data_IF_834698208176
#
_entry.id   IF_834698208176
#
_cell.length_a   1.000
_cell.length_b   1.000
_cell.length_c   1.000
_cell.angle_alpha   90.00
_cell.angle_beta   90.00
_cell.angle_gamma   90.00
#
_symmetry.space_group_name_H-M   'P 1'
#
loop_
_entity.id
_entity.type
_entity.pdbx_description
1 polymer ?
#
# COMPACT_ATOMS: atom_id res chain seq x y z
N UNK A 1 -29.65 6.31 -7.54
CA UNK A 1 -27.90 6.72 -7.43
C UNK A 1 -28.05 6.68 -9.05
N UNK A 2 -27.32 7.97 -9.81
CA UNK A 2 -27.12 8.55 -10.55
C UNK A 2 -25.46 7.61 -11.13
N UNK A 3 -25.99 6.55 -11.68
CA UNK A 3 -24.88 5.29 -11.98
C UNK A 3 -23.91 6.30 -13.56
N UNK A 4 -22.49 6.55 -12.85
CA UNK A 4 -22.48 7.38 -13.77
C UNK A 4 -20.60 7.24 -13.41
N UNK A 5 -19.52 7.52 -14.08
CA UNK A 5 -18.13 7.57 -13.29
C UNK A 5 -18.29 9.10 -13.20
N UNK A 6 -17.73 9.49 -11.95
CA UNK A 6 -17.25 10.27 -11.07
C UNK A 6 -15.90 10.51 -10.71
N UNK A 7 -15.64 11.50 -11.33
CA UNK A 7 -13.99 12.47 -11.12
C UNK A 7 -14.38 13.84 -9.98
N UNK A 8 -14.02 13.00 -8.85
CA UNK A 8 -13.92 14.13 -8.29
C UNK A 8 -12.05 14.79 -7.73
N UNK A 9 -12.40 15.81 -7.03
CA UNK A 9 -10.99 16.14 -6.57
C UNK A 9 -11.06 17.22 -5.35
N UNK A 10 -10.02 17.10 -4.52
CA UNK A 10 -10.62 18.15 -2.90
C UNK A 10 -9.05 18.23 -2.43
N UNK A 11 -9.11 19.56 -1.78
CA UNK A 11 -7.94 20.11 -0.95
C UNK A 11 -8.44 20.44 0.24
N UNK A 12 -7.36 20.38 1.46
CA UNK A 12 -7.80 21.36 2.54
C UNK A 12 -6.90 21.05 3.82
N UNK A 13 -7.39 21.57 4.76
CA UNK A 13 -6.36 20.95 6.14
C UNK A 13 -7.07 19.45 6.72
N UNK A 14 -6.27 18.26 6.87
CA UNK A 14 -6.20 17.16 7.24
C UNK A 14 -6.11 17.01 8.57
N UNK A 15 -6.80 16.10 9.23
CA UNK A 15 -6.10 15.78 10.65
C UNK A 15 -6.48 14.22 11.12
N UNK A 16 -5.01 13.81 12.24
CA UNK A 16 -4.92 12.51 12.23
C UNK A 16 -4.39 12.49 13.50
N UNK A 17 -4.87 11.30 14.56
CA UNK A 17 -4.55 11.13 15.56
C UNK A 17 -3.08 9.73 15.68
N UNK A 18 -2.19 10.89 15.47
CA UNK A 18 -0.76 10.02 15.43
C UNK A 18 0.24 10.84 16.31
N UNK A 19 1.65 9.98 16.58
CA UNK A 19 2.59 10.60 17.35
C UNK A 19 3.42 11.42 16.50
N UNK A 20 3.32 12.69 16.42
CA UNK A 20 4.09 13.55 15.66
C UNK A 20 5.57 13.53 15.61
N UNK A 21 5.96 13.43 14.31
CA UNK A 21 7.69 13.23 14.01
C UNK A 21 7.90 14.13 12.98
N UNK A 22 9.15 14.13 12.62
CA UNK A 22 9.68 14.35 11.32
C UNK A 22 8.81 14.37 10.17
N UNK A 23 8.24 15.45 9.44
CA UNK A 23 7.38 15.46 8.42
C UNK A 23 6.21 14.51 8.80
N UNK A 24 5.76 14.10 9.81
CA UNK A 24 4.17 13.79 9.94
C UNK A 24 3.93 14.41 10.71
N UNK A 25 3.16 15.81 10.39
CA UNK A 25 2.29 16.22 11.54
C UNK A 25 0.73 16.06 11.72
N UNK A 26 0.19 16.17 12.93
CA UNK A 26 -1.44 16.04 12.96
C UNK A 26 -2.01 16.90 12.13
N UNK A 27 -2.03 17.11 11.98
CA UNK A 27 -2.29 18.75 11.01
C UNK A 27 -1.36 19.15 9.90
N UNK A 28 -2.27 19.05 8.57
CA UNK A 28 -1.58 18.49 7.32
C UNK A 28 -2.46 19.03 5.74
N UNK A 29 -2.20 19.60 5.18
CA UNK A 29 -3.07 19.87 3.92
C UNK A 29 -3.05 18.58 2.86
N UNK A 30 -3.67 18.54 2.38
CA UNK A 30 -3.65 17.38 1.29
C UNK A 30 -4.93 17.79 0.36
N UNK A 31 -3.87 17.33 -1.06
CA UNK A 31 -4.61 17.12 -2.55
C UNK A 31 -5.39 15.78 -2.33
N UNK A 32 -6.16 15.54 -2.87
CA UNK A 32 -6.54 14.23 -3.42
C UNK A 32 -7.74 14.30 -4.40
N UNK A 33 -7.25 12.93 -5.37
CA UNK A 33 -8.17 13.08 -6.30
C UNK A 33 -9.07 11.65 -6.57
N UNK A 34 -10.47 11.64 -6.66
CA UNK A 34 -10.81 10.33 -6.86
C UNK A 34 -11.81 9.97 -7.96
N UNK A 35 -11.70 8.79 -8.71
CA UNK A 35 -12.93 8.27 -9.91
C UNK A 35 -13.48 7.52 -9.22
N UNK A 36 -14.83 7.32 -8.92
CA UNK A 36 -16.23 6.48 -8.34
C UNK A 36 -16.70 6.10 -9.41
N UNK A 37 -17.36 4.85 -9.24
CA UNK A 37 -18.13 4.40 -10.01
C UNK A 37 -17.32 3.72 -11.54
N UNK A 38 -16.39 3.60 -11.42
CA UNK A 38 -15.58 2.40 -12.61
C UNK A 38 -14.57 1.23 -11.91
N UNK A 39 -14.83 0.16 -12.67
CA UNK A 39 -14.11 -1.01 -12.22
C UNK A 39 -13.32 -1.57 -13.31
N UNK A 40 -13.05 -0.48 -13.95
CA UNK A 40 -12.13 -0.30 -14.94
C UNK A 40 -10.37 -0.01 -14.53
N UNK A 41 -8.96 -0.64 -15.23
CA UNK A 41 -8.17 0.05 -14.29
C UNK A 41 -7.92 0.93 -14.92
N UNK A 42 -8.21 1.35 -16.26
CA UNK A 42 -8.14 2.96 -16.79
C UNK A 42 -8.60 4.12 -15.78
N UNK A 43 -9.38 3.62 -14.68
CA UNK A 43 -9.74 4.66 -13.70
C UNK A 43 -8.56 5.12 -12.69
N UNK A 44 -7.75 4.07 -12.80
CA UNK A 44 -6.53 3.39 -11.72
C UNK A 44 -5.52 4.26 -12.12
N UNK A 45 -5.30 4.24 -13.80
CA UNK A 45 -3.90 4.56 -14.98
C UNK A 45 -4.41 6.33 -14.78
N UNK A 46 -5.49 6.80 -14.55
CA UNK A 46 -6.45 8.19 -15.20
C UNK A 46 -5.65 8.59 -13.24
N UNK A 47 -6.03 8.05 -12.38
CA UNK A 47 -5.34 8.95 -10.82
C UNK A 47 -4.08 9.01 -10.94
N UNK A 48 -3.02 8.14 -11.45
CA UNK A 48 -1.99 7.66 -11.19
C UNK A 48 -1.05 8.47 -12.34
N UNK A 49 -1.81 8.79 -13.74
CA UNK A 49 -1.33 9.95 -14.92
C UNK A 49 -1.47 11.20 -14.24
N UNK A 50 -2.59 11.58 -13.66
CA UNK A 50 -3.09 12.96 -12.87
C UNK A 50 -1.83 13.72 -11.86
N UNK A 51 -1.50 12.23 -10.79
CA UNK A 51 -0.60 12.56 -10.04
C UNK A 51 0.65 12.82 -10.44
N UNK A 52 1.54 11.85 -11.02
CA UNK A 52 2.71 12.13 -12.17
C UNK A 52 2.96 13.69 -12.96
N UNK A 53 1.32 13.88 -13.74
CA UNK A 53 1.61 15.16 -14.62
C UNK A 53 1.70 16.29 -13.23
N UNK A 54 0.70 16.33 -12.38
CA UNK A 54 1.11 17.53 -11.04
C UNK A 54 2.65 17.41 -10.79
N UNK A 55 2.75 16.33 -10.26
CA UNK A 55 4.21 16.43 -9.93
C UNK A 55 5.52 16.91 -10.80
N UNK A 56 5.47 16.61 -11.81
CA UNK A 56 6.08 17.18 -12.47
C UNK A 56 6.04 18.42 -13.39
N UNK A 57 4.91 19.11 -12.83
CA UNK A 57 4.31 20.72 -13.28
C UNK A 57 4.91 21.15 -12.13
N UNK A 58 4.77 20.87 -10.54
CA UNK A 58 5.79 20.96 -9.91
C UNK A 58 6.87 21.68 -9.67
N UNK A 59 7.98 20.95 -11.05
CA UNK A 59 9.37 20.91 -11.34
C UNK A 59 10.03 19.49 -10.12
N UNK A 60 9.31 18.56 -9.87
CA UNK A 60 9.83 17.30 -9.26
C UNK A 60 10.37 16.68 -9.96
N UNK A 61 11.65 16.61 -10.72
CA UNK A 61 12.06 15.10 -11.41
C UNK A 61 12.76 13.95 -10.89
N UNK A 62 12.81 12.89 -11.76
CA UNK A 62 13.54 11.73 -11.15
C UNK A 62 12.27 11.29 -10.31
N UNK A 63 11.05 11.06 -10.72
CA UNK A 63 9.75 10.56 -10.23
C UNK A 63 10.08 8.97 -10.65
N UNK A 64 10.29 7.80 -8.96
CA UNK A 64 9.99 6.46 -9.34
C UNK A 64 8.68 6.13 -9.20
N UNK A 65 7.85 5.33 -9.72
CA UNK A 65 6.05 4.76 -9.64
C UNK A 65 6.61 3.48 -9.10
N UNK A 66 6.23 3.32 -7.72
CA UNK A 66 6.40 2.30 -7.30
C UNK A 66 4.41 1.37 -7.76
N UNK A 67 4.59 0.16 -8.00
CA UNK A 67 2.80 -0.35 -8.89
C UNK A 67 3.16 -1.15 -7.84
N UNK A 68 2.03 -1.54 -7.21
CA UNK A 68 1.61 -2.77 -6.42
C UNK A 68 -0.29 -2.88 -6.67
N UNK A 69 -0.40 -4.24 -6.12
CA UNK A 69 -1.92 -4.63 -6.45
C UNK A 69 -2.01 -5.12 -4.94
N UNK A 70 -3.62 -4.88 -4.05
CA UNK A 70 -4.01 -5.59 -2.97
C UNK A 70 -5.00 -6.94 -3.45
N UNK A 71 -5.12 -7.11 -4.65
CA UNK A 71 -6.29 -7.81 -5.28
C UNK A 71 -7.52 -7.82 -4.43
N UNK A 72 -8.34 -8.76 -4.82
CA UNK A 72 -9.41 -8.93 -4.48
C UNK A 72 -9.51 -9.98 -2.97
N UNK A 73 -11.10 -10.28 -2.88
CA UNK A 73 -10.64 -10.99 -1.33
C UNK A 73 -10.17 -12.73 -1.67
N UNK A 74 -10.59 -13.10 -2.25
CA UNK A 74 -9.95 -14.31 -2.76
C UNK A 74 -8.09 -14.48 -3.05
N UNK A 75 -7.71 -13.56 -4.13
CA UNK A 75 -6.80 -13.33 -4.37
C UNK A 75 -6.15 -13.15 -2.47
N UNK A 76 -5.96 -12.34 -1.82
CA UNK A 76 -5.74 -12.09 -0.36
C UNK A 76 -5.60 -13.04 0.64
N UNK A 77 -6.54 -14.19 0.39
CA UNK A 77 -6.89 -15.27 1.35
C UNK A 77 -5.73 -16.06 0.71
N UNK A 78 -5.56 -16.53 -0.83
CA UNK A 78 -4.62 -17.07 -1.26
C UNK A 78 -3.10 -16.90 -0.65
N UNK A 79 -2.83 -15.13 -1.15
CA UNK A 79 -1.79 -14.86 -0.97
C UNK A 79 -1.00 -14.78 0.78
N UNK A 80 -2.20 -14.41 1.59
CA UNK A 80 -1.97 -14.68 2.77
C UNK A 80 -2.00 -16.34 3.19
N UNK A 81 -2.09 -16.95 3.22
CA UNK A 81 -1.98 -18.35 3.28
C UNK A 81 -0.16 -19.25 2.49
N UNK A 82 -0.11 -18.39 1.57
CA UNK A 82 1.00 -19.08 0.98
C UNK A 82 2.30 -18.05 1.63
N UNK A 83 2.33 -16.68 2.15
CA UNK A 83 3.08 -15.94 2.84
C UNK A 83 2.94 -16.60 4.03
N UNK A 84 2.20 -16.75 4.82
CA UNK A 84 2.31 -17.76 6.20
C UNK A 84 2.65 -18.67 5.83
N UNK A 85 2.33 -19.75 5.20
CA UNK A 85 3.17 -21.11 4.99
C UNK A 85 5.06 -20.75 4.07
N UNK A 86 5.21 -19.71 4.01
CA UNK A 86 6.92 -19.12 3.61
C UNK A 86 7.36 -19.01 4.95
N UNK A 87 6.67 -17.92 5.61
CA UNK A 87 7.21 -17.46 6.94
C UNK A 87 7.34 -17.95 7.99
N UNK A 88 6.33 -19.42 8.00
CA UNK A 88 6.66 -20.50 9.39
C UNK A 88 7.75 -21.43 9.09
N UNK A 89 8.19 -21.02 7.74
CA UNK A 89 9.60 -21.72 7.65
C UNK A 89 10.56 -21.36 8.15
N UNK A 90 10.81 -20.41 8.57
CA UNK A 90 11.65 -19.00 9.54
C UNK A 90 11.23 -18.60 11.04
N UNK A 91 10.06 -18.96 11.67
CA UNK A 91 9.60 -17.94 12.33
C UNK A 91 10.71 -18.32 13.75
N UNK A 92 11.16 -19.16 13.97
CA UNK A 92 12.43 -18.66 14.72
C UNK A 92 13.43 -17.72 14.71
N UNK A 93 13.80 -16.91 13.13
CA UNK A 93 14.46 -16.00 12.90
C UNK A 93 13.77 -14.99 12.52
N UNK A 94 12.21 -14.56 13.12
CA UNK A 94 11.27 -13.45 12.54
C UNK A 94 11.86 -12.86 13.94
N UNK A 95 11.82 -11.48 14.06
CA UNK A 95 11.73 -10.46 15.29
C UNK A 95 10.55 -10.90 15.94
N UNK A 96 10.52 -10.37 17.39
CA UNK A 96 9.46 -10.90 18.06
C UNK A 96 8.24 -10.04 17.91
N UNK A 97 8.15 -9.19 17.53
CA UNK A 97 6.94 -8.26 16.70
C UNK A 97 6.20 -9.09 15.54
N UNK A 98 7.02 -9.62 15.03
CA UNK A 98 7.09 -10.28 13.10
C UNK A 98 6.23 -11.87 13.52
N UNK A 99 6.89 -12.46 14.70
CA UNK A 99 6.00 -13.83 14.85
C UNK A 99 4.79 -13.47 15.86
N UNK A 100 4.63 -12.35 16.49
CA UNK A 100 3.23 -12.08 16.78
C UNK A 100 2.14 -12.01 15.55
N UNK A 101 2.48 -11.04 14.81
CA UNK A 101 1.78 -10.57 13.74
C UNK A 101 1.76 -12.16 12.56
N UNK A 102 2.70 -13.10 12.90
CA UNK A 102 2.40 -14.22 11.91
C UNK A 102 1.04 -15.03 12.12
N UNK A 103 0.30 -14.96 13.07
CA UNK A 103 -1.46 -15.29 13.33
C UNK A 103 -2.08 -14.38 13.39
N UNK A 104 -1.83 -13.26 13.47
CA UNK A 104 -3.00 -11.72 13.49
C UNK A 104 -3.10 -11.43 12.18
N UNK A 105 -1.83 -10.69 11.54
CA UNK A 105 -1.69 -10.06 10.65
C UNK A 105 0.15 -10.14 9.68
N UNK A 106 -0.03 -11.28 9.15
CA UNK A 106 1.07 -11.99 8.26
C UNK A 106 1.97 -10.56 7.51
N UNK A 107 0.91 -9.95 6.71
CA UNK A 107 1.07 -8.95 5.95
C UNK A 107 2.47 -7.47 6.19
N UNK A 108 1.91 -7.11 7.42
CA UNK A 108 2.49 -6.21 8.49
C UNK A 108 4.01 -6.94 8.62
N UNK A 109 4.48 -8.05 8.43
CA UNK A 109 6.10 -8.61 8.62
C UNK A 109 6.67 -8.28 7.14
N UNK A 110 6.09 -7.72 5.90
CA UNK A 110 6.76 -7.17 5.00
C UNK A 110 6.84 -5.92 5.14
N UNK A 111 6.76 -5.40 6.16
CA UNK A 111 6.59 -3.76 6.52
C UNK A 111 7.84 -3.78 8.22
N UNK A 112 8.10 -5.15 8.40
CA UNK A 112 9.18 -5.16 9.82
C UNK A 112 10.74 -4.28 9.07
N UNK A 113 10.92 -3.43 10.38
CA UNK A 113 12.21 -2.95 10.24
C UNK A 113 13.44 -3.61 10.83
N UNK A 114 13.07 -4.79 11.23
CA UNK A 114 14.31 -5.55 11.69
C UNK A 114 14.96 -6.52 10.77
N UNK A 115 16.19 -6.39 10.37
CA UNK A 115 17.34 -6.13 9.31
C UNK A 115 16.94 -7.57 8.88
N UNK A 116 17.21 -9.00 10.25
CA UNK A 116 17.11 -10.36 9.29
C UNK A 116 15.61 -10.29 8.82
N UNK A 117 14.48 -10.08 9.49
CA UNK A 117 12.94 -10.43 9.26
C UNK A 117 13.35 -9.52 7.58
N UNK A 118 13.49 -8.34 7.34
CA UNK A 118 13.97 -7.94 5.96
C UNK A 118 14.39 -8.50 4.93
N UNK A 119 15.17 -9.30 5.11
CA UNK A 119 16.42 -10.35 4.16
C UNK A 119 15.12 -11.45 3.93
N UNK A 120 14.82 -11.82 5.11
CA UNK A 120 13.71 -13.26 4.57
C UNK A 120 12.54 -12.53 3.70
N UNK A 121 12.20 -11.45 4.28
CA UNK A 121 10.60 -11.03 3.05
C UNK A 121 11.13 -10.49 1.62
N UNK A 122 12.81 -10.41 1.56
CA UNK A 122 12.77 -10.01 0.23
C UNK A 122 12.64 -11.26 -0.62
N UNK A 123 12.59 -12.48 -0.27
CA UNK A 123 12.60 -13.71 -1.05
C UNK A 123 10.55 -14.54 -0.62
N UNK A 124 9.97 -13.75 -0.11
CA UNK A 124 8.61 -14.12 -0.32
C UNK A 124 8.04 -13.80 -1.39
N UNK A 125 6.41 -14.82 -1.73
CA UNK A 125 6.26 -14.93 -2.51
C UNK A 125 5.59 -13.18 -2.83
N UNK A 126 5.43 -12.94 -3.85
CA UNK A 126 4.48 -11.53 -4.27
C UNK A 126 3.44 -11.63 -4.50
N UNK A 127 2.18 -11.10 -4.02
CA UNK A 127 1.00 -10.57 -4.16
C UNK A 127 0.69 -10.77 -5.81
N UNK A 128 1.26 -10.42 -6.84
CA UNK A 128 1.37 -10.33 -8.26
C UNK A 128 1.30 -11.73 -9.20
N UNK A 129 1.71 -13.01 -8.35
CA UNK A 129 1.61 -14.16 -8.48
C UNK A 129 -0.24 -14.32 -8.43
N UNK A 130 -0.75 -14.10 -7.47
CA UNK A 130 -2.08 -14.60 -7.15
C UNK A 130 -3.09 -13.65 -7.29
N UNK A 131 -2.89 -12.60 -8.61
CA UNK A 131 -4.17 -11.88 -8.79
C UNK A 131 -5.00 -12.63 -10.23
#
# INVERSE_FOLDING_TARGET
>A
ATGGVQRLWYTGPMFRYERPQAGRQRQFHQIGVEVLGSRDARADVEVIAIATHLLQKLGLKNLNLNLNSVGNSTDRQVYRQALVNYLTQYQDELDPDSQDRLSRNPLRILDSKDQRTQEIVQDAPSILEYL
#
